data_IF_913471362590
#
_entry.id   IF_913471362590
#
_cell.length_a   1.000
_cell.length_b   1.000
_cell.length_c   1.000
_cell.angle_alpha   90.00
_cell.angle_beta   90.00
_cell.angle_gamma   90.00
#
_symmetry.space_group_name_H-M   'P 1'
#
loop_
_entity.id
_entity.type
_entity.pdbx_description
1 polymer ?
#
# COMPACT_ATOMS: atom_id res chain seq x y z
N UNK A 1 -13.19 -37.86 -24.84
CA UNK A 1 -13.22 -36.68 -24.85
C UNK A 1 -13.19 -36.24 -23.74
N UNK A 2 -11.56 -34.57 -24.04
CA UNK A 2 -11.19 -34.43 -22.78
C UNK A 2 -12.51 -33.65 -22.00
N UNK A 3 -12.38 -33.73 -20.58
CA UNK A 3 -13.10 -32.99 -19.43
C UNK A 3 -13.12 -31.49 -19.71
N UNK A 4 -12.55 -30.47 -20.03
CA UNK A 4 -12.41 -29.49 -20.68
C UNK A 4 -13.61 -29.05 -21.98
N UNK A 5 -13.82 -30.06 -22.85
CA UNK A 5 -14.32 -30.25 -24.25
C UNK A 5 -15.92 -29.74 -23.39
N UNK A 6 -16.53 -30.55 -22.38
CA UNK A 6 -18.03 -30.62 -21.94
C UNK A 6 -18.08 -29.69 -21.00
N UNK A 7 -17.17 -28.84 -20.28
CA UNK A 7 -17.22 -27.74 -19.19
C UNK A 7 -17.60 -27.00 -20.46
N UNK A 8 -16.97 -26.75 -21.89
CA UNK A 8 -17.24 -25.71 -22.43
C UNK A 8 -18.49 -26.06 -23.08
N UNK A 9 -18.57 -27.00 -23.45
CA UNK A 9 -20.34 -27.11 -24.18
C UNK A 9 -21.51 -26.31 -23.04
N UNK A 10 -21.05 -27.02 -21.69
CA UNK A 10 -21.73 -26.90 -20.69
C UNK A 10 -22.41 -24.76 -20.63
N UNK A 11 -20.81 -24.02 -21.08
CA UNK A 11 -20.96 -22.72 -20.38
C UNK A 11 -21.47 -22.00 -22.05
N UNK A 12 -21.10 -23.17 -23.05
CA UNK A 12 -22.27 -22.74 -24.44
C UNK A 12 -23.55 -22.70 -24.18
N UNK A 13 -24.00 -23.25 -23.51
CA UNK A 13 -25.48 -23.74 -23.44
C UNK A 13 -26.30 -22.68 -22.21
N UNK A 14 -25.30 -22.82 -21.05
CA UNK A 14 -25.91 -21.83 -20.46
C UNK A 14 -25.92 -20.35 -21.17
N UNK A 15 -25.11 -20.36 -21.22
CA UNK A 15 -25.26 -18.63 -22.38
C UNK A 15 -26.25 -18.39 -23.47
N UNK A 16 -26.71 -19.40 -23.90
CA UNK A 16 -27.16 -19.65 -24.95
C UNK A 16 -29.19 -19.89 -24.49
N UNK A 17 -29.19 -20.28 -23.40
CA UNK A 17 -30.50 -20.72 -22.36
C UNK A 17 -30.89 -19.47 -22.08
N UNK A 18 -29.50 -18.63 -21.04
CA UNK A 18 -30.07 -17.57 -20.63
C UNK A 18 -29.64 -16.32 -20.57
N UNK A 19 -28.48 -15.76 -21.48
CA UNK A 19 -27.63 -15.03 -22.03
C UNK A 19 -26.72 -14.61 -20.59
N UNK A 20 -26.11 -13.78 -21.09
CA UNK A 20 -24.57 -13.70 -20.65
C UNK A 20 -24.63 -13.41 -19.49
N UNK A 21 -25.42 -12.25 -18.40
CA UNK A 21 -25.64 -11.67 -17.76
C UNK A 21 -26.30 -12.55 -16.62
N UNK A 22 -27.41 -13.04 -17.01
CA UNK A 22 -27.92 -14.69 -16.19
C UNK A 22 -26.58 -15.83 -15.67
N UNK A 23 -26.22 -16.30 -17.05
CA UNK A 23 -25.30 -17.26 -16.84
C UNK A 23 -23.75 -16.46 -16.09
N UNK A 24 -23.22 -15.16 -16.05
CA UNK A 24 -22.65 -14.50 -15.26
C UNK A 24 -22.43 -14.63 -13.87
N UNK A 25 -24.25 -14.14 -13.26
CA UNK A 25 -25.04 -14.00 -12.06
C UNK A 25 -24.78 -15.65 -11.09
N UNK A 26 -25.74 -16.41 -11.96
CA UNK A 26 -25.11 -18.10 -11.92
C UNK A 26 -24.12 -18.66 -11.11
N UNK A 27 -23.13 -18.40 -11.77
CA UNK A 27 -21.81 -19.05 -11.86
C UNK A 27 -21.04 -18.03 -10.97
N UNK A 28 -21.57 -16.95 -10.39
CA UNK A 28 -20.85 -16.26 -9.88
C UNK A 28 -19.55 -15.76 -10.28
N UNK A 29 -19.45 -15.31 -11.58
CA UNK A 29 -18.62 -14.71 -12.20
C UNK A 29 -18.96 -13.28 -13.15
N UNK A 30 -18.12 -12.33 -13.11
CA UNK A 30 -18.27 -11.16 -13.89
C UNK A 30 -18.55 -11.40 -15.34
N UNK A 31 -19.51 -10.74 -15.75
CA UNK A 31 -20.00 -10.47 -17.38
C UNK A 31 -18.64 -10.48 -18.08
N UNK A 32 -17.80 -9.70 -17.79
CA UNK A 32 -16.41 -9.48 -18.76
C UNK A 32 -15.54 -10.87 -18.86
N UNK A 33 -15.98 -11.48 -17.44
CA UNK A 33 -15.07 -12.39 -17.60
C UNK A 33 -15.72 -13.80 -18.44
N UNK A 34 -16.85 -14.14 -18.38
CA UNK A 34 -17.76 -14.52 -19.58
C UNK A 34 -17.30 -14.85 -20.72
N UNK A 35 -17.52 -12.89 -21.13
CA UNK A 35 -17.02 -12.34 -22.22
C UNK A 35 -15.60 -12.69 -22.86
N UNK A 36 -14.78 -13.05 -21.93
CA UNK A 36 -13.35 -13.12 -22.35
C UNK A 36 -12.85 -14.50 -22.58
N UNK A 37 -13.37 -15.49 -21.89
CA UNK A 37 -13.98 -16.51 -21.90
C UNK A 37 -14.09 -17.61 -23.36
N UNK A 38 -15.48 -16.62 -23.96
CA UNK A 38 -16.07 -17.00 -24.79
C UNK A 38 -14.89 -16.64 -26.00
N UNK A 39 -14.23 -15.69 -26.10
CA UNK A 39 -13.36 -15.19 -27.24
C UNK A 39 -12.05 -16.06 -27.17
N UNK A 40 -11.44 -16.20 -26.28
CA UNK A 40 -10.72 -16.75 -26.03
C UNK A 40 -10.12 -18.11 -26.22
N UNK A 41 -11.50 -18.49 -26.13
CA UNK A 41 -11.70 -20.17 -25.99
C UNK A 41 -10.57 -20.62 -24.89
N UNK A 42 -10.80 -20.24 -23.98
CA UNK A 42 -9.70 -20.77 -22.32
C UNK A 42 -9.90 -20.89 -21.54
N UNK A 43 -10.49 -21.49 -20.72
CA UNK A 43 -11.69 -21.55 -19.33
C UNK A 43 -10.09 -21.68 -18.38
N UNK A 44 -10.87 -20.41 -17.24
CA UNK A 44 -9.80 -19.68 -16.37
C UNK A 44 -10.26 -20.88 -15.19
N UNK A 45 -9.14 -21.40 -14.36
CA UNK A 45 -9.37 -22.14 -13.04
C UNK A 45 -10.67 -21.95 -12.43
N UNK A 46 -10.83 -20.63 -11.79
CA UNK A 46 -12.28 -20.42 -11.26
C UNK A 46 -13.27 -20.71 -11.96
N UNK A 47 -13.24 -20.18 -13.20
CA UNK A 47 -14.40 -20.57 -14.49
C UNK A 47 -14.65 -22.33 -14.28
N UNK A 48 -13.65 -23.16 -14.50
CA UNK A 48 -13.40 -24.38 -14.38
C UNK A 48 -14.16 -24.57 -12.87
N UNK A 49 -14.09 -24.14 -11.66
CA UNK A 49 -14.48 -24.66 -10.48
C UNK A 49 -16.14 -24.28 -10.62
N UNK A 50 -16.62 -23.12 -10.76
CA UNK A 50 -18.17 -22.95 -10.99
C UNK A 50 -18.59 -23.47 -12.06
N UNK A 51 -18.09 -24.52 -12.75
CA UNK A 51 -18.97 -25.19 -14.51
C UNK A 51 -18.78 -26.22 -13.52
N UNK A 52 -17.48 -27.07 -12.48
CA UNK A 52 -17.91 -28.32 -12.22
C UNK A 52 -19.00 -28.46 -11.08
N UNK A 53 -19.01 -27.12 -10.51
CA UNK A 53 -19.72 -27.34 -9.36
C UNK A 53 -21.65 -27.25 -10.00
N UNK A 54 -21.62 -26.17 -11.12
CA UNK A 54 -22.83 -26.34 -11.42
C UNK A 54 -23.49 -27.36 -12.11
N UNK A 55 -22.15 -28.17 -13.05
CA UNK A 55 -22.48 -29.72 -13.42
C UNK A 55 -22.85 -30.83 -12.65
N UNK A 56 -22.27 -30.83 -10.78
CA UNK A 56 -22.70 -32.10 -10.22
C UNK A 56 -24.28 -30.97 -9.68
N UNK A 57 -24.12 -30.18 -9.37
CA UNK A 57 -25.58 -29.43 -8.76
C UNK A 57 -26.81 -30.07 -9.66
N UNK A 58 -26.48 -30.32 -11.14
CA UNK A 58 -27.38 -30.36 -12.51
C UNK A 58 -27.78 -31.94 -12.06
N UNK A 59 -26.61 -32.48 -11.72
CA UNK A 59 -26.56 -34.07 -11.90
C UNK A 59 -27.11 -34.53 -10.32
N UNK A 60 -27.03 -33.48 -9.57
CA UNK A 60 -27.89 -34.17 -8.11
C UNK A 60 -29.13 -33.61 -8.25
N UNK A 61 -30.18 -33.07 -9.18
CA UNK A 61 -31.59 -33.31 -9.78
C UNK A 61 -32.26 -31.97 -8.51
N UNK A 62 -31.05 -31.35 -8.02
CA UNK A 62 -31.50 -30.17 -7.60
C UNK A 62 -32.23 -29.12 -8.33
N UNK A 63 -33.25 -28.93 -7.71
CA UNK A 63 -34.19 -28.13 -8.91
C UNK A 63 -34.01 -26.96 -9.32
N UNK A 64 -33.72 -26.36 -9.68
CA UNK A 64 -33.30 -25.00 -10.64
C UNK A 64 -34.47 -24.28 -10.53
N UNK A 65 -34.85 -23.57 -8.95
CA UNK A 65 -35.69 -22.88 -8.37
C UNK A 65 -35.30 -21.41 -9.66
N UNK A 66 -35.88 -20.86 -10.36
CA UNK A 66 -35.58 -19.75 -11.18
C UNK A 66 -36.23 -18.49 -10.46
N UNK A 67 -34.83 -18.20 -9.32
CA UNK A 67 -35.35 -16.52 -9.49
C UNK A 67 -34.66 -15.70 -10.07
N UNK A 68 -35.54 -15.62 -10.80
CA UNK A 68 -35.92 -14.05 -11.34
C UNK A 68 -36.98 -13.73 -12.29
N UNK A 69 -38.01 -13.59 -11.81
CA UNK A 69 -39.14 -12.75 -12.26
C UNK A 69 -39.42 -11.72 -11.36
N UNK A 70 -39.46 -10.20 -11.44
CA UNK A 70 -39.23 -9.30 -10.32
C UNK A 70 -40.68 -9.34 -9.49
N UNK A 71 -40.81 -10.14 -8.67
CA UNK A 71 -42.16 -9.84 -7.85
C UNK A 71 -41.80 -11.02 -6.52
N UNK A 72 -41.72 -9.57 -5.33
CA UNK A 72 -41.36 -10.40 -4.00
C UNK A 72 -39.73 -11.47 -3.84
N UNK A 73 -38.75 -10.36 -4.33
CA UNK A 73 -37.58 -11.05 -3.03
C UNK A 73 -38.41 -10.59 -1.63
N UNK A 74 -37.91 -12.15 -1.11
CA UNK A 74 -38.15 -11.26 0.57
C UNK A 74 -37.70 -9.70 0.61
N UNK A 75 -37.99 -9.29 1.35
CA UNK A 75 -37.09 -7.72 1.52
C UNK A 75 -36.12 -8.43 2.92
N UNK A 76 -35.05 -8.51 2.57
CA UNK A 76 -33.80 -8.64 3.33
C UNK A 76 -34.21 -7.63 4.34
N UNK A 77 -34.89 -8.10 5.66
CA UNK A 77 -35.26 -6.72 6.33
C UNK A 77 -33.48 -5.96 6.49
N UNK A 78 -33.76 -4.88 6.99
CA UNK A 78 -32.16 -4.31 7.44
C UNK A 78 -31.76 -4.51 7.82
N UNK A 79 -32.11 -5.60 8.89
CA UNK A 79 -31.33 -6.56 9.78
C UNK A 79 -30.39 -7.51 9.26
N UNK A 80 -31.27 -8.20 7.86
CA UNK A 80 -29.92 -9.05 7.29
C UNK A 80 -29.25 -8.85 6.36
N UNK A 81 -29.08 -7.69 5.78
CA UNK A 81 -28.69 -6.58 5.16
C UNK A 81 -27.08 -6.34 6.30
N UNK A 82 -27.72 -5.84 7.40
CA UNK A 82 -26.69 -5.49 8.79
C UNK A 82 -25.40 -6.68 9.06
N UNK A 83 -26.28 -7.73 8.72
CA UNK A 83 -25.92 -8.88 9.79
C UNK A 83 -24.96 -9.50 8.53
N UNK A 84 -25.21 -9.44 7.29
CA UNK A 84 -24.53 -9.74 6.59
C UNK A 84 -23.15 -9.46 6.77
N UNK A 85 -23.27 -7.38 6.53
CA UNK A 85 -21.75 -6.48 6.67
C UNK A 85 -21.02 -6.81 7.83
N UNK A 86 -21.75 -7.07 8.70
CA UNK A 86 -21.06 -7.32 10.00
C UNK A 86 -20.45 -8.80 9.85
N UNK A 87 -21.06 -10.33 9.23
CA UNK A 87 -19.96 -11.41 9.04
C UNK A 87 -19.02 -10.96 7.99
N UNK A 88 -18.86 -9.92 6.76
CA UNK A 88 -17.92 -9.10 5.98
C UNK A 88 -17.06 -8.97 6.67
N UNK A 89 -17.28 -7.70 7.21
CA UNK A 89 -16.37 -6.85 8.63
C UNK A 89 -15.92 -7.78 9.55
N UNK A 90 -16.21 -8.73 9.43
CA UNK A 90 -15.19 -9.84 11.05
C UNK A 90 -14.82 -10.57 9.98
N UNK A 91 -15.06 -11.42 9.14
CA UNK A 91 -14.47 -11.83 7.73
C UNK A 91 -12.79 -10.97 7.74
N UNK A 92 -13.16 -9.74 6.87
CA UNK A 92 -12.18 -8.86 6.70
C UNK A 92 -11.17 -8.47 7.59
N UNK A 93 -11.63 -8.38 9.19
CA UNK A 93 -10.59 -8.12 10.34
C UNK A 93 -10.08 -9.21 10.44
N UNK A 94 -10.69 -10.72 10.40
CA UNK A 94 -9.28 -11.63 10.09
C UNK A 94 -8.49 -11.65 9.29
N UNK A 95 -8.48 -11.87 7.51
CA UNK A 95 -7.97 -11.46 7.19
C UNK A 95 -6.84 -10.53 7.12
N UNK A 96 -7.25 -9.09 7.63
CA UNK A 96 -6.19 -7.93 8.28
C UNK A 96 -5.46 -8.45 9.49
N UNK A 97 -6.13 -8.85 10.64
CA UNK A 97 -4.93 -9.34 11.25
C UNK A 97 -3.89 -10.48 10.83
N UNK A 98 -4.36 -11.49 10.31
CA UNK A 98 -3.28 -12.42 9.94
C UNK A 98 -2.74 -11.98 8.99
N UNK A 99 -2.79 -11.15 8.42
CA UNK A 99 -1.94 -9.84 7.56
C UNK A 99 -1.21 -9.53 8.18
N UNK A 100 -1.73 -9.03 8.87
CA UNK A 100 -0.87 -7.69 9.79
C UNK A 100 0.65 -8.98 10.91
N UNK A 101 -0.03 -9.98 11.52
CA UNK A 101 0.87 -11.15 12.10
C UNK A 101 1.30 -11.71 11.14
N UNK A 102 1.38 -12.27 10.19
CA UNK A 102 2.10 -12.29 8.79
C UNK A 102 3.26 -10.90 8.57
N UNK A 103 3.24 -10.22 8.08
CA UNK A 103 3.86 -8.99 8.13
C UNK A 103 4.46 -8.81 9.49
N UNK A 104 4.15 -8.62 10.45
CA UNK A 104 4.87 -8.47 11.72
C UNK A 104 5.90 -9.59 12.38
N UNK A 105 5.50 -10.70 11.79
CA UNK A 105 6.61 -11.62 11.90
C UNK A 105 7.61 -11.89 11.06
N UNK A 106 7.40 -11.41 9.79
CA UNK A 106 8.36 -11.16 8.69
C UNK A 106 9.37 -9.93 9.11
N UNK A 107 8.68 -8.77 9.21
CA UNK A 107 9.33 -7.36 9.63
C UNK A 107 10.24 -7.98 10.66
N UNK A 108 9.93 -8.60 11.73
CA UNK A 108 10.69 -9.54 13.58
C UNK A 108 11.85 -10.46 12.82
N UNK A 109 11.65 -11.07 11.26
CA UNK A 109 12.63 -11.80 11.11
C UNK A 109 13.84 -11.10 10.53
N UNK A 110 13.47 -9.64 9.96
CA UNK A 110 14.37 -9.09 8.90
C UNK A 110 15.09 -8.08 9.97
N UNK A 111 14.45 -7.83 11.04
CA UNK A 111 14.94 -7.13 12.40
C UNK A 111 15.97 -7.88 13.01
N UNK A 112 15.88 -9.38 13.33
CA UNK A 112 16.58 -9.88 13.97
C UNK A 112 17.66 -10.37 13.33
N UNK A 113 17.82 -10.20 11.68
CA UNK A 113 18.38 -10.66 10.79
C UNK A 113 19.16 -9.43 10.85
N UNK A 114 18.90 -8.09 10.70
CA UNK A 114 20.05 -7.05 10.72
C UNK A 114 20.37 -6.81 12.22
N UNK A 115 19.61 -7.37 13.38
CA UNK A 115 20.57 -7.29 14.86
C UNK A 115 21.60 -8.20 14.56
N UNK A 116 21.62 -9.53 14.05
CA UNK A 116 22.43 -10.54 13.72
C UNK A 116 23.54 -10.20 13.25
N UNK A 117 23.23 -9.34 11.91
CA UNK A 117 24.12 -8.53 11.23
C UNK A 117 25.68 -7.63 11.90
N UNK A 118 24.31 -7.29 12.84
CA UNK A 118 24.71 -6.33 13.34
C UNK A 118 26.10 -6.79 14.31
N UNK A 119 25.83 -7.69 15.25
CA UNK A 119 26.15 -8.01 16.19
C UNK A 119 27.67 -8.85 15.36
N UNK A 120 27.68 -9.33 14.25
CA UNK A 120 28.63 -10.40 13.70
C UNK A 120 29.80 -9.64 12.88
N UNK A 121 29.31 -8.10 12.25
CA UNK A 121 30.06 -6.84 12.31
C UNK A 121 30.58 -6.22 13.29
N UNK A 122 30.44 -6.02 14.55
CA UNK A 122 30.59 -6.02 15.82
C UNK A 122 30.47 -4.63 16.09
N UNK A 123 29.15 -3.95 15.34
CA UNK A 123 28.60 -2.71 15.53
C UNK A 123 28.46 -2.65 17.41
N UNK A 124 29.42 -1.84 17.94
CA UNK A 124 29.20 -1.01 19.14
C UNK A 124 28.46 0.02 19.46
N UNK A 125 27.35 0.15 19.78
CA UNK A 125 26.33 1.24 19.31
C UNK A 125 27.64 1.99 20.46
N UNK A 126 27.99 3.30 19.97
CA UNK A 126 28.89 4.49 20.49
C UNK A 126 28.19 4.50 21.88
N UNK A 127 28.96 4.55 23.00
CA UNK A 127 28.78 5.12 24.08
C UNK A 127 28.50 6.73 23.98
N UNK A 128 27.71 7.62 24.67
CA UNK A 128 27.22 9.08 24.54
C UNK A 128 28.65 9.75 25.22
N UNK A 129 29.62 10.50 24.15
CA UNK A 129 30.16 11.47 24.81
C UNK A 129 29.78 12.26 24.95
N UNK A 130 30.09 12.59 26.35
CA UNK A 130 29.94 14.06 27.49
C UNK A 130 30.37 15.38 26.28
N UNK A 131 29.18 15.73 26.14
CA UNK A 131 29.43 17.53 24.94
C UNK A 131 30.25 18.18 26.85
N UNK A 132 31.83 19.04 26.75
CA UNK A 132 32.24 19.53 26.69
C UNK A 132 32.17 20.88 26.04
N UNK A 133 31.96 22.03 26.57
CA UNK A 133 31.46 23.53 26.32
C UNK A 133 33.39 24.11 26.02
N UNK A 134 32.94 24.08 24.40
CA UNK A 134 34.48 25.05 24.45
C UNK A 134 33.86 25.09 22.81
N UNK A 135 34.28 26.99 22.88
CA UNK A 135 33.99 27.60 22.05
C UNK A 135 34.84 27.49 20.54
N UNK A 136 35.40 26.78 19.89
CA UNK A 136 35.83 26.09 18.78
C UNK A 136 35.44 24.35 18.06
N UNK A 137 33.96 24.34 17.52
CA UNK A 137 33.36 23.49 17.27
C UNK A 137 34.80 22.20 16.24
N UNK A 138 35.36 21.05 16.64
CA UNK A 138 36.00 20.91 15.49
C UNK A 138 35.48 20.11 14.57
N UNK A 139 36.51 20.58 13.19
CA UNK A 139 35.49 19.80 12.21
C UNK A 139 34.69 18.97 11.84
N UNK A 140 33.55 18.09 11.61
CA UNK A 140 32.70 17.12 11.62
C UNK A 140 34.22 16.09 11.28
N UNK A 141 34.11 14.94 11.60
CA UNK A 141 34.75 13.97 10.92
C UNK A 141 34.03 13.34 10.05
N UNK A 142 33.03 13.66 9.64
CA UNK A 142 31.72 12.77 8.13
C UNK A 142 30.91 14.32 7.95
N UNK A 143 31.29 14.93 7.10
CA UNK A 143 30.12 16.02 6.68
C UNK A 143 29.03 15.76 6.11
N UNK A 144 28.64 13.95 5.37
CA UNK A 144 27.80 13.50 5.09
C UNK A 144 27.00 12.87 5.76
N UNK A 145 27.27 13.23 7.18
CA UNK A 145 26.24 12.21 8.31
C UNK A 145 25.38 13.60 8.94
N UNK A 146 24.14 13.32 8.79
CA UNK A 146 23.16 14.03 9.11
C UNK A 146 22.86 13.97 10.62
N UNK A 147 22.65 14.81 11.36
CA UNK A 147 22.45 14.72 13.15
C UNK A 147 20.73 14.78 13.17
N UNK A 148 20.15 14.27 14.07
CA UNK A 148 18.58 14.19 14.45
C UNK A 148 18.78 15.95 14.75
N UNK A 149 19.46 16.22 16.27
CA UNK A 149 19.25 17.85 16.63
C UNK A 149 20.03 18.76 15.72
N UNK A 150 19.93 20.05 15.26
CA UNK A 150 20.20 20.81 14.94
C UNK A 150 21.55 21.40 15.29
N UNK A 151 22.80 21.23 14.60
CA UNK A 151 24.14 21.52 15.29
C UNK A 151 24.45 22.77 14.48
N UNK A 152 25.36 23.92 15.57
CA UNK A 152 25.45 25.43 14.68
C UNK A 152 26.21 25.69 13.68
N UNK A 153 26.72 24.36 12.80
CA UNK A 153 27.65 24.57 11.52
C UNK A 153 26.80 23.71 10.61
N UNK A 154 25.60 23.42 10.77
CA UNK A 154 24.79 22.83 9.98
C UNK A 154 24.82 23.84 8.53
N UNK A 155 24.46 25.21 8.94
CA UNK A 155 24.62 25.65 8.03
C UNK A 155 25.90 25.66 6.48
N UNK A 156 27.00 25.73 7.48
CA UNK A 156 28.42 25.67 6.44
C UNK A 156 28.04 24.20 5.74
N UNK A 157 28.19 23.14 6.54
CA UNK A 157 28.33 21.74 5.42
C UNK A 157 27.02 21.15 4.31
N UNK A 158 26.01 21.90 4.93
CA UNK A 158 24.72 21.27 4.36
C UNK A 158 24.22 22.23 3.44
N UNK A 159 24.36 23.56 3.66
CA UNK A 159 24.47 24.20 2.80
C UNK A 159 22.32 24.19 1.69
N UNK A 160 23.08 24.43 0.66
CA UNK A 160 21.03 23.80 -0.17
C UNK A 160 20.49 22.99 0.56
N UNK A 161 21.03 21.88 1.03
CA UNK A 161 20.46 20.87 1.71
C UNK A 161 19.43 21.29 3.47
N UNK A 162 19.68 21.98 3.73
CA UNK A 162 19.38 22.32 5.11
C UNK A 162 17.99 22.59 5.46
N UNK A 163 17.26 23.33 4.22
CA UNK A 163 15.68 23.44 4.08
C UNK A 163 15.34 22.47 4.43
N UNK A 164 15.55 21.25 3.20
CA UNK A 164 15.09 19.79 3.15
C UNK A 164 15.12 18.88 4.67
N UNK A 165 16.58 19.22 5.15
CA UNK A 165 17.05 18.65 6.78
C UNK A 165 15.40 19.26 7.91
N UNK A 166 15.62 20.39 7.61
CA UNK A 166 14.72 21.44 8.83
C UNK A 166 13.68 20.81 8.85
N UNK A 167 13.08 20.22 7.68
CA UNK A 167 11.46 20.07 7.62
C UNK A 167 11.86 18.41 7.78
N UNK A 168 12.43 17.78 7.47
CA UNK A 168 12.86 15.95 7.95
C UNK A 168 12.99 15.88 9.30
N UNK A 169 13.87 16.97 9.64
CA UNK A 169 13.31 16.89 11.58
C UNK A 169 12.16 17.34 11.87
N UNK A 170 11.81 18.39 11.66
CA UNK A 170 10.28 18.58 12.07
C UNK A 170 8.84 17.36 11.81
N UNK A 171 9.25 16.57 10.50
CA UNK A 171 8.50 14.99 10.09
C UNK A 171 8.88 14.05 11.10
N UNK A 172 10.02 14.39 11.85
CA UNK A 172 10.21 13.33 12.77
C UNK A 172 10.10 13.48 14.30
N UNK A 173 9.92 14.88 14.70
CA UNK A 173 8.82 15.12 15.45
C UNK A 173 8.12 14.88 15.65
N UNK A 174 7.01 14.94 14.35
CA UNK A 174 5.59 14.87 14.40
C UNK A 174 4.95 13.17 14.69
N UNK A 175 6.41 12.17 14.57
CA UNK A 175 6.06 10.69 14.79
C UNK A 175 6.18 10.52 16.39
N UNK A 176 6.12 11.42 17.23
CA UNK A 176 6.00 10.91 18.80
C UNK A 176 5.20 11.23 19.45
N UNK A 177 3.58 11.40 18.00
CA UNK A 177 1.89 11.06 18.44
C UNK A 177 1.77 9.84 18.26
N UNK A 178 0.49 9.37 19.12
CA UNK A 178 0.05 8.08 19.04
C UNK A 178 0.38 7.84 17.30
N UNK A 179 0.80 6.13 17.36
CA UNK A 179 1.17 5.83 16.06
C UNK A 179 -0.30 5.33 15.11
N UNK A 180 -0.45 4.75 13.88
CA UNK A 180 -1.74 4.05 13.54
C UNK A 180 -2.43 5.07 13.25
N UNK A 181 -2.68 6.72 13.91
CA UNK A 181 -3.16 7.84 13.12
C UNK A 181 -3.19 8.02 12.14
N UNK A 182 -4.41 8.54 11.23
CA UNK A 182 -4.20 8.99 9.81
C UNK A 182 -3.14 10.45 9.53
N UNK A 183 -2.85 11.15 11.12
CA UNK A 183 -1.63 11.96 10.95
C UNK A 183 -0.83 11.19 11.42
N UNK A 184 -0.18 10.60 11.83
CA UNK A 184 0.94 9.60 12.09
C UNK A 184 1.29 8.89 10.09
N UNK A 185 0.32 8.69 9.95
CA UNK A 185 0.36 8.00 8.43
C UNK A 185 0.59 8.90 7.27
N UNK A 186 0.10 10.22 7.67
CA UNK A 186 0.43 11.17 6.77
C UNK A 186 2.01 11.66 7.12
N UNK A 187 2.28 11.69 8.24
CA UNK A 187 3.93 11.65 8.87
C UNK A 187 5.03 11.47 8.45
N UNK A 188 4.74 10.23 8.61
CA UNK A 188 5.65 8.93 8.44
C UNK A 188 5.93 8.74 6.54
N UNK A 189 4.47 9.26 6.23
CA UNK A 189 4.65 9.23 4.55
C UNK A 189 5.67 10.41 4.17
N UNK A 190 5.43 11.71 4.57
CA UNK A 190 6.07 12.74 4.54
C UNK A 190 7.87 12.29 4.86
N UNK A 191 8.20 11.74 6.10
CA UNK A 191 9.41 11.96 6.55
C UNK A 191 10.05 10.86 5.41
N UNK A 192 9.85 9.64 4.86
CA UNK A 192 9.61 8.68 4.06
C UNK A 192 10.83 9.33 2.71
N UNK A 193 9.25 10.61 1.95
CA UNK A 193 9.66 11.46 0.81
C UNK A 193 11.14 12.02 1.03
N UNK A 194 11.26 12.54 2.35
CA UNK A 194 11.97 13.75 2.58
C UNK A 194 13.12 12.80 2.29
N UNK A 195 13.69 11.74 3.38
CA UNK A 195 14.55 10.94 3.38
C UNK A 195 15.32 10.22 1.93
N UNK A 196 14.64 9.85 1.00
CA UNK A 196 14.74 9.21 -0.42
C UNK A 196 15.31 10.68 -0.88
N UNK A 197 14.97 12.22 -0.88
CA UNK A 197 15.83 13.25 -1.42
C UNK A 197 16.57 13.04 -0.85
N UNK A 198 16.84 13.08 0.61
CA UNK A 198 17.87 13.28 1.41
C UNK A 198 19.84 12.61 0.55
N UNK A 199 18.76 11.32 0.32
CA UNK A 199 19.62 10.10 -0.04
C UNK A 199 19.81 10.18 -1.62
N UNK A 200 18.77 10.21 -2.47
CA UNK A 200 19.46 10.37 -3.62
C UNK A 200 19.59 12.12 -4.58
N UNK A 201 19.11 12.96 -3.95
CA UNK A 201 19.60 14.06 -4.55
C UNK A 201 20.75 14.61 -3.98
N UNK A 202 21.13 14.69 -2.29
CA UNK A 202 21.90 14.96 -1.87
C UNK A 202 23.24 14.27 -0.72
N UNK A 203 23.01 12.41 -2.22
CA UNK A 203 23.54 11.41 -1.35
C UNK A 203 24.35 11.61 0.16
N UNK A 204 23.38 12.13 1.16
CA UNK A 204 23.57 12.18 2.90
C UNK A 204 23.34 10.80 3.39
N UNK A 205 24.09 10.47 4.64
CA UNK A 205 23.77 9.32 5.82
C UNK A 205 22.80 9.42 6.69
N UNK A 206 21.88 8.91 6.66
CA UNK A 206 20.46 9.36 7.93
C UNK A 206 21.07 8.64 9.20
N UNK A 207 20.33 9.22 10.36
CA UNK A 207 20.76 8.30 11.08
C UNK A 207 20.23 7.26 11.54
N UNK A 208 19.53 6.19 11.63
CA UNK A 208 21.13 5.40 12.96
C UNK A 208 22.74 5.33 12.90
N UNK A 209 22.91 5.52 11.47
CA UNK A 209 24.02 5.57 11.11
C UNK A 209 25.32 6.05 11.68
N UNK A 210 26.38 5.54 12.03
CA UNK A 210 27.82 6.13 12.38
C UNK A 210 29.08 6.52 11.65
N UNK A 211 29.01 6.04 10.41
CA UNK A 211 29.45 6.02 9.08
C UNK A 211 29.03 6.41 8.00
N UNK A 212 29.68 7.28 6.71
CA UNK A 212 28.79 7.43 5.75
C UNK A 212 29.05 5.98 4.88
N UNK A 213 27.65 5.97 4.17
CA UNK A 213 27.19 5.03 3.77
C UNK A 213 28.06 5.20 1.91
N UNK A 214 28.34 3.40 2.00
CA UNK A 214 29.03 3.14 0.53
C UNK A 214 27.73 3.23 -1.10
N UNK A 215 28.09 3.52 -1.72
CA UNK A 215 26.84 2.97 -3.30
C UNK A 215 26.44 2.37 -2.78
N UNK A 216 26.34 0.92 -2.83
CA UNK A 216 25.69 -0.35 -2.45
C UNK A 216 24.50 -0.28 -1.69
N UNK A 217 25.27 0.13 -0.27
CA UNK A 217 24.58 0.16 0.58
C UNK A 217 23.80 1.85 0.65
N UNK A 218 24.16 2.17 -0.20
CA UNK A 218 23.10 3.86 -0.12
C UNK A 218 21.56 3.31 -1.32
N UNK A 219 22.08 2.06 -2.12
CA UNK A 219 21.10 2.00 -3.47
C UNK A 219 20.13 0.60 -2.61
N UNK A 220 20.60 0.28 -1.86
CA UNK A 220 19.96 -0.76 -0.85
C UNK A 220 18.73 -0.09 -0.03
N UNK A 221 19.36 1.45 0.78
CA UNK A 221 18.86 1.92 1.53
C UNK A 221 17.38 2.61 0.90
N UNK A 222 17.57 3.32 -0.47
CA UNK A 222 16.84 4.15 -0.82
C UNK A 222 15.80 3.04 -1.56
N UNK A 223 15.67 1.92 -1.98
CA UNK A 223 15.74 1.00 -2.67
C UNK A 223 14.00 0.50 -1.13
N UNK A 224 14.60 0.08 -0.30
CA UNK A 224 13.98 -0.37 1.21
C UNK A 224 12.97 1.07 1.43
N UNK A 225 13.35 1.91 1.17
CA UNK A 225 12.47 3.53 1.62
C UNK A 225 11.28 3.69 0.42
N UNK A 226 11.91 3.62 -0.64
CA UNK A 226 10.75 3.41 -1.54
C UNK A 226 9.81 2.16 -1.37
N UNK A 227 10.02 1.10 -0.90
CA UNK A 227 9.38 0.55 -0.76
C UNK A 227 8.58 0.47 -0.22
N UNK A 228 8.72 0.97 1.82
CA UNK A 228 8.41 1.01 2.66
C UNK A 228 6.93 2.18 2.08
N UNK A 229 7.27 3.10 1.35
CA UNK A 229 6.25 4.29 0.93
C UNK A 229 5.44 3.68 0.43
N UNK A 230 5.65 2.67 -0.61
CA UNK A 230 4.49 2.04 -1.23
C UNK A 230 3.28 1.73 -0.48
N UNK A 231 4.48 1.14 0.57
CA UNK A 231 3.33 0.21 1.59
C UNK A 231 2.55 1.30 2.15
N UNK A 232 3.01 2.37 2.96
CA UNK A 232 2.45 3.51 3.44
C UNK A 232 1.96 3.68 3.41
N UNK A 233 1.65 4.67 1.51
CA UNK A 233 0.78 4.63 0.56
C UNK A 233 -0.67 3.74 0.58
N UNK A 234 -0.25 2.62 0.50
CA UNK A 234 -1.22 1.96 0.67
C UNK A 234 -1.93 1.84 1.74
N UNK A 235 -1.54 1.46 2.80
CA UNK A 235 -1.87 1.32 4.73
C UNK A 235 -3.46 2.57 4.44
N UNK A 236 -2.45 4.10 3.88
CA UNK A 236 -3.25 5.27 3.67
C UNK A 236 -4.52 4.99 3.06
N UNK A 237 -4.43 4.50 2.04
CA UNK A 237 -5.68 4.31 0.98
C UNK A 237 -6.55 3.20 1.68
N UNK A 238 -6.33 2.41 2.14
CA UNK A 238 -7.19 1.33 3.25
C UNK A 238 -7.42 2.02 4.85
N UNK A 239 -6.82 2.66 5.19
CA UNK A 239 -7.49 3.22 6.69
C UNK A 239 -8.52 4.75 6.90
N UNK A 240 -8.08 5.13 5.68
CA UNK A 240 -9.04 6.27 4.90
C UNK A 240 -10.63 6.51 5.41
N UNK A 241 -10.72 5.22 3.78
CA UNK A 241 -12.26 4.77 4.02
C UNK A 241 -12.86 4.45 5.58
N UNK A 242 -11.76 3.46 6.09
CA UNK A 242 -12.29 2.97 7.13
C UNK A 242 -12.99 4.27 8.00
N UNK A 243 -11.72 4.93 8.62
CA UNK A 243 -11.92 6.52 9.26
C UNK A 243 -13.12 6.77 8.81
N UNK A 244 -13.60 7.01 7.71
CA UNK A 244 -14.54 7.99 7.12
C UNK A 244 -15.49 7.10 7.33
N UNK A 245 -16.13 5.68 7.48
CA UNK A 245 -16.98 5.29 7.51
C UNK A 245 -17.52 5.07 9.05
N UNK A 246 -16.02 5.17 9.97
CA UNK A 246 -16.35 5.43 11.33
C UNK A 246 -16.98 6.57 11.92
N UNK A 247 -16.36 7.89 11.11
CA UNK A 247 -17.19 9.38 11.11
C UNK A 247 -18.46 9.05 10.68
N UNK A 248 -18.89 8.38 9.63
CA UNK A 248 -20.37 8.17 8.99
C UNK A 248 -21.46 7.72 10.33
N UNK A 249 -20.66 6.51 10.69
CA UNK A 249 -21.65 5.63 11.84
C UNK A 249 -21.56 6.87 13.03
N UNK A 250 -20.80 7.59 13.38
CA UNK A 250 -20.24 8.27 14.67
C UNK A 250 -21.35 9.73 14.31
N UNK A 251 -20.91 10.00 13.22
CA UNK A 251 -21.91 11.06 13.21
C UNK A 251 -23.86 11.26 12.36
N UNK A 252 -23.63 10.01 11.59
CA UNK A 252 -25.15 9.46 11.01
C UNK A 252 -26.24 9.66 12.12
N UNK A 253 -25.95 9.41 13.37
CA UNK A 253 -26.93 9.48 14.59
C UNK A 253 -27.56 10.67 14.96
N UNK A 254 -26.89 11.86 13.98
CA UNK A 254 -27.24 13.25 14.25
C UNK A 254 -28.21 14.12 12.65
N UNK A 255 -28.32 12.47 11.87
CA UNK A 255 -29.25 13.48 10.92
C UNK A 255 -28.80 14.40 9.68
N UNK A 256 -27.84 14.44 8.98
CA UNK A 256 -27.66 14.93 7.90
C UNK A 256 -27.32 13.92 6.64
N UNK A 257 -27.07 12.71 6.03
CA UNK A 257 -26.47 12.16 5.41
C UNK A 257 -25.99 12.29 4.03
N UNK A 258 -27.63 12.37 3.07
CA UNK A 258 -27.56 13.09 1.96
C UNK A 258 -25.92 14.12 1.72
N UNK A 259 -26.27 14.98 2.12
CA UNK A 259 -25.25 15.79 2.01
C UNK A 259 -23.48 15.70 2.11
N UNK A 260 -23.43 15.45 2.99
CA UNK A 260 -22.43 14.57 4.19
C UNK A 260 -21.83 13.33 3.25
N UNK A 261 -22.78 12.62 2.36
CA UNK A 261 -22.60 11.45 1.49
C UNK A 261 -22.00 11.90 0.32
N UNK A 262 -22.07 12.99 -0.45
CA UNK A 262 -21.76 13.90 -2.05
C UNK A 262 -20.40 14.88 -1.69
N UNK A 263 -20.01 14.96 -0.22
CA UNK A 263 -18.96 15.73 0.16
C UNK A 263 -17.55 14.56 0.39
N UNK A 264 -18.00 13.62 0.69
CA UNK A 264 -17.20 12.54 0.79
C UNK A 264 -16.93 11.72 0.08
N UNK A 265 -17.80 11.97 -0.91
CA UNK A 265 -17.93 11.06 -2.14
C UNK A 265 -16.23 11.56 -3.22
N UNK A 266 -17.03 12.88 -3.28
CA UNK A 266 -15.78 14.41 -4.30
C UNK A 266 -14.42 14.38 -3.46
N UNK A 267 -14.10 14.38 -2.15
CA UNK A 267 -13.15 14.21 -1.25
C UNK A 267 -12.12 13.07 -1.28
N UNK A 268 -12.77 11.89 -1.47
CA UNK A 268 -12.45 10.77 -1.76
C UNK A 268 -12.01 10.14 -3.50
N UNK A 269 -12.58 10.94 -4.42
CA UNK A 269 -12.05 10.91 -5.90
C UNK A 269 -11.12 11.43 -5.71
N UNK A 270 -10.97 13.13 -5.56
CA UNK A 270 -10.25 13.87 -5.27
C UNK A 270 -8.59 12.99 -4.82
N UNK A 271 -8.77 12.77 -3.77
CA UNK A 271 -7.30 11.58 -2.99
C UNK A 271 -7.05 10.78 -3.44
N UNK A 272 -7.86 9.98 -4.18
CA UNK A 272 -7.96 8.67 -4.83
C UNK A 272 -6.91 9.21 -6.52
N UNK A 273 -7.22 9.95 -6.76
CA UNK A 273 -6.60 10.72 -7.72
C UNK A 273 -5.59 11.28 -7.47
N UNK A 274 -5.19 12.01 -7.15
CA UNK A 274 -3.68 11.91 -6.11
C UNK A 274 -2.90 11.28 -5.76
N UNK A 275 -3.80 10.20 -5.21
CA UNK A 275 -2.92 9.00 -4.78
C UNK A 275 -2.52 7.72 -6.09
N UNK A 276 -3.38 7.37 -6.81
CA UNK A 276 -3.21 6.90 -8.76
C UNK A 276 -2.32 7.61 -9.35
N UNK A 277 -2.63 9.36 -9.24
CA UNK A 277 -1.60 9.72 -10.44
C UNK A 277 -0.35 9.17 -10.47
N UNK A 278 0.10 8.48 -11.02
CA UNK A 278 1.58 7.90 -11.89
C UNK A 278 2.43 9.65 -10.96
N UNK A 279 3.41 9.47 -9.98
CA UNK A 279 4.04 10.63 -9.98
C UNK A 279 5.18 10.16 -11.29
N UNK A 280 4.74 10.78 -11.87
CA UNK A 280 5.07 10.66 -13.46
C UNK A 280 5.89 11.47 -14.29
N UNK A 281 6.08 12.43 -13.28
CA UNK A 281 7.37 13.74 -13.65
C UNK A 281 8.49 12.60 -13.39
N UNK A 282 8.68 11.75 -13.90
CA UNK A 282 10.07 11.15 -14.13
C UNK A 282 10.75 12.57 -14.97
N UNK A 283 11.49 13.19 -14.26
CA UNK A 283 12.32 13.95 -14.37
C UNK A 283 13.71 13.33 -15.00
N UNK A 284 13.66 12.39 -16.05
CA UNK A 284 14.50 11.90 -16.50
C UNK A 284 15.55 12.98 -17.71
N UNK A 285 16.00 13.74 -16.64
CA UNK A 285 16.82 14.71 -17.53
C UNK A 285 18.49 14.22 -16.87
N UNK A 286 18.63 13.30 -17.00
CA UNK A 286 20.07 13.33 -16.61
C UNK A 286 20.68 12.81 -18.33
N UNK A 287 20.86 13.67 -18.91
CA UNK A 287 21.76 12.90 -20.19
C UNK A 287 23.11 13.33 -19.48
N UNK A 288 23.90 11.76 -19.67
CA UNK A 288 25.69 11.66 -19.65
C UNK A 288 25.29 12.30 -20.51
N UNK A 289 26.61 13.33 -20.69
CA UNK A 289 27.10 14.11 -21.38
C UNK A 289 28.79 13.30 -21.03
N UNK A 290 28.19 12.14 -22.06
CA UNK A 290 30.01 11.34 -22.65
C UNK A 290 30.87 12.37 -23.54
N UNK A 291 31.04 13.06 -22.65
CA UNK A 291 32.43 13.90 -23.69
C UNK A 291 33.14 12.92 -24.30
N UNK A 292 33.01 12.47 -25.65
CA UNK A 292 33.81 12.52 -27.10
C UNK A 292 34.83 13.26 -26.53
N UNK A 293 36.17 13.21 -26.11
CA UNK A 293 37.43 13.79 -26.43
C UNK A 293 37.86 13.48 -27.54
N UNK A 294 37.35 14.39 -28.41
CA UNK A 294 38.17 14.52 -29.91
C UNK A 294 39.82 14.30 -29.36
N UNK A 295 40.51 14.07 -30.23
CA UNK A 295 42.43 13.92 -29.99
C UNK A 295 42.36 14.89 -31.23
N UNK A 296 43.14 15.84 -30.66
CA UNK A 296 44.27 16.34 -31.63
C UNK A 296 45.54 16.31 -30.44
#
# INVERSE_FOLDING_TARGET
MTGEGQLWALLQDLVEREGRDAAAVRLGLSERTIRRTLADRHLSRKMTEALLYERDRQSAGQPTEPEHGPRNAPRETAHDIVEDLERRLDTLEREFKEWTEFTDADLGKAEEDIRNLERRLGFRRGSGGKLVNDSHTPPRTHPALVTVEPLPDDGDVFGEALPVLAEWRRALRALDGPPHTLAWLGATERLLRLEIQLIDDRRLTLPPDESPWDDVRRDTELQLRQHRLREMRRQRLWTEPLHWAARVVTLGRFGGEEELGRQMQREFEERRAELLSPSGERRIGRSRNVGTSSEE
#
